data_IF_425376274482
#
_entry.id   IF_425376274482
#
_cell.length_a   1.000
_cell.length_b   1.000
_cell.length_c   1.000
_cell.angle_alpha   90.00
_cell.angle_beta   90.00
_cell.angle_gamma   90.00
#
_symmetry.space_group_name_H-M   'P 1'
#
loop_
_entity.id
_entity.type
_entity.pdbx_description
1 polymer ?
#
# COMPACT_ATOMS: atom_id res chain seq x y z
N UNK A 1 -20.05 19.20 0.39
CA UNK A 1 -19.18 18.53 0.97
C UNK A 1 -19.11 16.55 1.02
N UNK A 2 -20.66 16.70 0.69
CA UNK A 2 -20.76 14.68 0.98
C UNK A 2 -20.06 14.45 -0.52
N UNK A 3 -20.50 14.89 -1.76
CA UNK A 3 -19.55 14.75 -2.88
C UNK A 3 -18.09 13.76 -2.71
N UNK A 4 -16.94 14.78 -2.36
CA UNK A 4 -16.03 14.93 -2.63
C UNK A 4 -15.83 13.41 -1.25
N UNK A 5 -16.21 13.15 -0.11
CA UNK A 5 -16.23 12.25 0.98
C UNK A 5 -16.37 10.93 -0.06
N UNK A 6 -17.97 10.99 -0.67
CA UNK A 6 -17.83 9.36 -1.58
C UNK A 6 -17.04 8.90 -2.88
N UNK A 7 -16.59 10.48 -3.11
CA UNK A 7 -15.21 10.30 -3.99
C UNK A 7 -14.06 9.50 -3.85
N UNK A 8 -13.84 10.38 -2.18
CA UNK A 8 -12.36 9.59 -1.59
C UNK A 8 -12.77 8.26 -1.03
N UNK A 9 -14.16 8.02 -0.37
CA UNK A 9 -14.82 6.44 -0.08
C UNK A 9 -14.63 5.37 -1.38
N UNK A 10 -15.37 5.87 -2.28
CA UNK A 10 -15.03 5.03 -3.77
C UNK A 10 -13.80 4.52 -4.26
N UNK A 11 -12.79 5.74 -4.24
CA UNK A 11 -11.48 5.28 -4.75
C UNK A 11 -10.77 4.38 -3.63
N UNK A 12 -11.01 5.06 -2.34
CA UNK A 12 -10.30 3.64 -1.42
C UNK A 12 -10.75 2.45 -1.41
N UNK A 13 -12.20 1.98 -1.32
CA UNK A 13 -12.32 0.87 -1.85
C UNK A 13 -12.17 -0.14 -3.13
N UNK A 14 -12.25 0.78 -3.94
CA UNK A 14 -12.10 0.62 -5.60
C UNK A 14 -10.87 1.21 -5.54
N UNK A 15 -9.29 0.97 -5.29
CA UNK A 15 -8.11 1.32 -6.03
C UNK A 15 -7.90 0.77 -7.29
N UNK A 16 -7.88 1.54 -7.81
CA UNK A 16 -7.68 1.29 -9.42
C UNK A 16 -6.28 0.30 -9.79
N UNK A 17 -5.34 0.81 -8.29
CA UNK A 17 -4.07 -0.23 -8.44
C UNK A 17 -3.94 -0.98 -7.03
N UNK A 18 -4.10 -2.24 -7.61
CA UNK A 18 -4.48 -3.39 -6.29
C UNK A 18 -3.05 -3.50 -5.79
N UNK A 19 -1.96 -3.95 -6.03
CA UNK A 19 -0.53 -3.77 -5.54
C UNK A 19 0.43 -3.07 -6.71
N UNK A 20 1.86 -2.68 -5.90
CA UNK A 20 2.53 -1.56 -6.59
C UNK A 20 4.04 -2.95 -6.09
N UNK A 21 4.80 -3.19 -6.89
CA UNK A 21 5.56 -3.31 -6.86
C UNK A 21 7.11 -2.94 -6.55
N UNK A 22 7.72 -3.05 -5.61
CA UNK A 22 8.69 -2.46 -5.82
C UNK A 22 10.12 -3.03 -5.55
N UNK A 23 11.60 -2.86 -5.83
CA UNK A 23 12.58 -3.08 -5.58
C UNK A 23 13.30 -2.29 -4.18
N UNK A 24 13.90 -3.47 -3.29
CA UNK A 24 15.20 -2.64 -2.50
C UNK A 24 16.10 -2.11 -2.78
N UNK A 25 16.70 -0.85 -3.05
CA UNK A 25 17.62 -0.55 -3.51
C UNK A 25 18.76 -1.11 -2.43
N UNK A 26 18.74 -0.54 -1.17
CA UNK A 26 19.99 -1.18 0.00
C UNK A 26 18.89 -1.83 1.32
N UNK A 27 19.86 -2.51 1.51
CA UNK A 27 19.02 -3.08 2.77
C UNK A 27 18.27 -1.99 3.66
N UNK A 28 17.20 -2.39 4.37
CA UNK A 28 16.17 -1.40 5.43
C UNK A 28 15.60 -2.27 6.35
N UNK A 29 15.37 -1.77 7.48
CA UNK A 29 14.51 -2.49 8.54
C UNK A 29 13.25 -1.12 8.76
N UNK A 30 12.51 -1.94 8.64
CA UNK A 30 10.92 -1.10 8.93
C UNK A 30 10.31 -2.29 10.10
N UNK A 31 9.94 -1.94 10.58
CA UNK A 31 8.67 -2.69 11.80
C UNK A 31 9.50 -3.76 12.50
N UNK A 32 10.66 -3.74 12.77
CA UNK A 32 11.58 -4.59 12.99
C UNK A 32 11.90 -6.32 11.67
N UNK A 33 11.08 -5.59 10.80
CA UNK A 33 10.91 -6.71 9.68
C UNK A 33 12.55 -6.20 8.56
N UNK A 34 13.17 -6.97 8.54
CA UNK A 34 14.66 -6.88 7.76
C UNK A 34 14.52 -7.05 6.06
N UNK A 35 14.55 -6.28 5.38
CA UNK A 35 14.59 -6.28 3.50
C UNK A 35 16.03 -6.45 3.28
N UNK A 36 16.12 -6.95 2.51
CA UNK A 36 17.51 -6.99 1.90
C UNK A 36 17.55 -6.29 0.44
N UNK A 37 18.86 -5.47 -0.27
CA UNK A 37 19.10 -5.38 -1.54
C UNK A 37 18.15 -6.11 -2.00
N UNK A 38 18.15 -5.87 -3.16
CA UNK A 38 16.78 -6.46 -4.76
C UNK A 38 15.69 -7.20 -4.28
N UNK A 39 15.54 -7.46 -3.12
CA UNK A 39 14.03 -7.93 -2.47
C UNK A 39 13.34 -7.30 -3.37
N UNK A 40 12.13 -8.33 -3.37
CA UNK A 40 10.75 -7.70 -4.09
C UNK A 40 9.57 -7.46 -3.36
N UNK A 41 9.27 -6.25 -2.96
CA UNK A 41 8.34 -6.21 -1.93
C UNK A 41 6.72 -5.71 -2.67
N UNK A 42 5.87 -6.22 -2.14
CA UNK A 42 4.64 -6.00 -2.65
C UNK A 42 3.78 -5.26 -1.65
N UNK A 43 3.42 -3.50 -2.05
CA UNK A 43 2.45 -2.56 -1.35
C UNK A 43 1.27 -3.46 -1.99
N UNK A 44 0.25 -3.77 -1.44
CA UNK A 44 -1.14 -4.26 -1.26
C UNK A 44 -2.11 -3.09 -0.78
N UNK A 45 -2.74 -2.33 -1.76
CA UNK A 45 -3.31 -0.77 -1.35
C UNK A 45 -4.84 -1.17 -1.00
N UNK A 46 -4.83 -2.29 -1.71
CA UNK A 46 -5.87 -3.11 -1.76
C UNK A 46 -6.67 -3.75 -0.34
N UNK A 47 -5.51 -4.46 0.58
CA UNK A 47 -5.12 -4.52 2.04
C UNK A 47 -5.15 -3.82 2.96
N UNK A 48 -4.24 -2.93 2.79
CA UNK A 48 -4.12 -1.70 3.31
C UNK A 48 -5.21 -0.40 3.98
N UNK A 49 -6.19 -0.27 2.02
CA UNK A 49 -7.15 0.32 2.83
C UNK A 49 -8.11 -0.37 3.09
N UNK A 50 -8.48 -1.16 3.56
CA UNK A 50 -9.22 -2.22 4.37
C UNK A 50 -8.90 -2.52 5.87
N UNK A 51 -7.86 -2.35 5.58
CA UNK A 51 -7.30 -2.01 7.11
C UNK A 51 -8.09 -1.16 8.75
N UNK A 52 -8.21 -1.93 9.18
CA UNK A 52 -9.14 -1.00 10.36
C UNK A 52 -8.44 -0.24 11.33
N UNK A 53 -7.11 -0.56 11.60
CA UNK A 53 -6.35 0.35 12.23
C UNK A 53 -5.88 1.67 12.47
#
# INVERSE_FOLDING_TARGET
MLLRRMIWEAMRLYSVRWFNIRYVTNDVTIENYRFVKDSRLMLLSFVINRHSS
#
